data_IF_676677582997
#
_entry.id   IF_676677582997
#
_cell.length_a   1.000
_cell.length_b   1.000
_cell.length_c   1.000
_cell.angle_alpha   90.00
_cell.angle_beta   90.00
_cell.angle_gamma   90.00
#
_symmetry.space_group_name_H-M   'P 1'
#
loop_
_entity.id
_entity.type
_entity.pdbx_description
1 polymer ?
#
# COMPACT_ATOMS: atom_id res chain seq x y z
N UNK A 1 5.44 -36.71 5.42
CA UNK A 1 4.17 -36.64 5.92
C UNK A 1 4.17 -35.23 7.44
N UNK A 2 5.05 -35.28 8.53
CA UNK A 2 5.23 -34.35 9.51
C UNK A 2 5.73 -33.54 9.40
N UNK A 3 6.64 -33.32 8.40
CA UNK A 3 7.27 -32.24 7.99
C UNK A 3 6.67 -30.95 6.95
N UNK A 4 5.31 -31.66 6.77
CA UNK A 4 4.89 -31.54 5.76
C UNK A 4 3.60 -30.56 6.24
N UNK A 5 3.17 -30.93 7.20
CA UNK A 5 2.01 -30.35 8.24
C UNK A 5 2.65 -28.93 8.99
N UNK A 6 4.42 -28.97 9.03
CA UNK A 6 4.65 -28.14 10.13
C UNK A 6 4.97 -26.58 9.28
N UNK A 7 5.08 -27.29 8.01
CA UNK A 7 5.06 -25.65 6.86
C UNK A 7 3.64 -25.41 6.89
N UNK A 8 2.39 -26.09 6.68
CA UNK A 8 1.32 -26.13 6.08
C UNK A 8 0.82 -25.21 7.86
N UNK A 9 1.52 -25.90 8.77
CA UNK A 9 0.60 -24.80 9.82
C UNK A 9 1.61 -23.42 10.03
N UNK A 10 2.89 -23.35 9.47
CA UNK A 10 3.54 -21.49 9.46
C UNK A 10 2.89 -20.77 8.20
N UNK A 11 1.93 -21.62 7.96
CA UNK A 11 1.26 -20.79 6.52
C UNK A 11 -0.13 -20.48 7.17
N UNK A 12 -1.04 -20.33 8.27
CA UNK A 12 -2.23 -20.16 8.54
C UNK A 12 -1.83 -19.39 9.74
N UNK A 13 -1.72 -17.76 9.54
CA UNK A 13 -1.85 -16.84 9.94
C UNK A 13 -3.03 -16.09 10.13
N UNK A 14 -3.59 -16.01 10.78
CA UNK A 14 -5.15 -15.61 11.01
C UNK A 14 -5.10 -13.85 9.95
N UNK A 15 -5.50 -14.26 8.95
CA UNK A 15 -6.06 -13.00 7.90
C UNK A 15 -7.02 -12.12 8.63
N UNK A 16 -6.47 -11.09 9.71
CA UNK A 16 -6.75 -10.22 9.63
C UNK A 16 -7.44 -9.44 8.47
N UNK A 17 -8.61 -8.88 8.50
CA UNK A 17 -9.23 -8.44 7.18
C UNK A 17 -8.82 -6.74 6.98
N UNK A 18 -7.30 -7.18 6.44
CA UNK A 18 -6.78 -5.89 5.81
C UNK A 18 -7.32 -5.66 4.24
N UNK A 19 -7.45 -4.22 4.07
CA UNK A 19 -8.23 -3.65 3.24
C UNK A 19 -6.92 -4.51 2.30
N UNK A 20 -7.74 -5.38 1.46
CA UNK A 20 -7.02 -6.40 0.11
C UNK A 20 -6.31 -5.43 -1.15
N UNK A 21 -6.55 -4.32 -1.46
CA UNK A 21 -6.48 -2.95 -2.60
C UNK A 21 -5.02 -2.73 -1.55
N UNK A 22 -4.87 -1.99 -0.15
CA UNK A 22 -4.22 -1.57 0.08
C UNK A 22 -3.00 -2.06 -0.06
N UNK A 23 -3.08 -3.68 0.78
CA UNK A 23 -1.83 -4.51 1.01
C UNK A 23 -1.05 -5.07 -0.50
N UNK A 24 -2.02 -4.86 -2.11
CA UNK A 24 -2.06 -4.89 -3.02
C UNK A 24 -0.52 -4.11 -3.41
N UNK A 25 -0.76 -2.70 -2.84
CA UNK A 25 0.01 -2.14 -2.95
C UNK A 25 1.74 -1.85 -2.56
N UNK A 26 1.65 -2.50 -1.37
CA UNK A 26 2.92 -3.19 -0.76
C UNK A 26 3.37 -3.83 -0.68
N UNK A 27 3.03 -4.75 -1.95
CA UNK A 27 3.50 -6.62 -2.50
C UNK A 27 3.73 -5.80 -3.76
N UNK A 28 3.94 -4.64 -4.23
CA UNK A 28 4.69 -4.55 -5.63
C UNK A 28 6.00 -4.06 -5.41
N UNK A 29 6.45 -4.30 -6.64
CA UNK A 29 7.92 -3.68 -6.71
C UNK A 29 8.01 -2.87 -7.96
N UNK A 30 8.42 -2.04 -8.01
CA UNK A 30 8.64 -1.01 -9.51
C UNK A 30 10.12 -1.89 -9.52
N UNK A 31 9.61 -1.99 -11.34
CA UNK A 31 11.11 -2.24 -12.20
C UNK A 31 12.16 -0.97 -12.09
N UNK A 32 13.24 -1.14 -10.73
CA UNK A 32 14.52 -0.37 -10.39
C UNK A 32 15.60 -0.74 -10.18
N UNK A 33 16.24 0.26 -10.27
CA UNK A 33 17.85 0.00 -10.13
C UNK A 33 18.93 0.63 -10.76
N UNK A 34 19.84 -0.35 -11.59
CA UNK A 34 20.66 -0.04 -12.89
C UNK A 34 20.25 0.81 -13.83
N UNK A 35 20.33 1.26 -14.81
CA UNK A 35 19.72 2.00 -16.38
C UNK A 35 20.31 0.82 -17.11
N UNK A 36 21.39 -0.55 -16.77
CA UNK A 36 21.15 -1.82 -17.41
C UNK A 36 20.22 -2.35 -16.94
N UNK A 37 20.12 -2.92 -16.21
CA UNK A 37 19.07 -3.49 -14.99
C UNK A 37 17.53 -2.99 -15.61
N UNK A 38 17.19 -2.23 -15.48
CA UNK A 38 15.93 -1.13 -16.20
C UNK A 38 15.82 -1.63 -17.83
N UNK A 39 16.75 -1.38 -18.51
CA UNK A 39 16.85 -1.38 -20.18
C UNK A 39 16.73 -2.68 -20.38
N UNK A 40 16.98 -3.72 -19.77
CA UNK A 40 16.70 -5.13 -19.52
C UNK A 40 15.19 -5.73 -19.71
N UNK A 41 14.37 -4.69 -18.87
CA UNK A 41 13.47 -5.16 -18.07
C UNK A 41 13.42 -6.37 -17.00
N UNK A 42 14.66 -6.15 -16.01
CA UNK A 42 15.09 -6.50 -15.08
C UNK A 42 15.36 -8.29 -15.31
N UNK A 43 15.48 -8.53 -16.53
CA UNK A 43 15.90 -9.50 -17.14
C UNK A 43 17.40 -10.64 -17.12
N UNK A 44 17.63 -10.55 -15.53
CA UNK A 44 19.31 -10.48 -15.18
C UNK A 44 19.46 -11.77 -14.22
N UNK A 45 18.80 -12.77 -14.09
CA UNK A 45 18.84 -13.46 -13.11
C UNK A 45 19.41 -14.81 -13.15
N UNK A 46 20.11 -15.27 -14.43
CA UNK A 46 21.05 -15.53 -14.29
C UNK A 46 22.29 -15.01 -15.07
N UNK A 47 22.00 -13.51 -15.72
CA UNK A 47 23.35 -13.01 -16.20
C UNK A 47 24.10 -12.25 -15.64
N UNK A 48 23.61 -11.58 -14.35
CA UNK A 48 23.72 -11.19 -12.99
C UNK A 48 25.15 -9.91 -13.23
N UNK A 49 26.28 -9.64 -12.71
CA UNK A 49 26.87 -9.01 -12.78
C UNK A 49 26.70 -7.27 -12.77
N UNK A 50 25.91 -7.20 -11.62
CA UNK A 50 25.13 -6.02 -11.49
C UNK A 50 24.44 -6.17 -9.99
N UNK A 51 24.47 -5.11 -9.47
CA UNK A 51 24.01 -4.57 -7.94
C UNK A 51 22.33 -4.40 -7.96
N UNK A 52 22.02 -4.79 -9.25
CA UNK A 52 20.27 -4.20 -9.10
C UNK A 52 19.99 -6.31 -8.85
N UNK A 53 20.97 -7.18 -9.26
CA UNK A 53 20.39 -8.48 -9.25
C UNK A 53 20.25 -9.17 -7.69
N UNK A 54 20.40 -8.34 -6.73
CA UNK A 54 20.67 -8.66 -5.60
C UNK A 54 19.88 -9.43 -4.36
N UNK A 55 18.59 -9.04 -5.13
CA UNK A 55 17.34 -9.52 -4.94
C UNK A 55 16.85 -10.52 -5.65
N UNK A 56 17.05 -10.43 -6.76
CA UNK A 56 16.29 -11.54 -7.89
C UNK A 56 17.13 -12.32 -8.11
N UNK A 57 18.36 -12.42 -7.90
CA UNK A 57 19.14 -13.61 -7.63
C UNK A 57 20.41 -13.33 -7.12
N UNK A 58 20.77 -13.37 -5.94
CA UNK A 58 21.89 -13.10 -5.55
C UNK A 58 23.39 -13.69 -5.41
N UNK A 59 23.14 -14.94 -6.38
CA UNK A 59 24.48 -15.41 -7.05
C UNK A 59 25.24 -14.57 -8.03
N UNK A 60 23.92 -13.68 -8.56
CA UNK A 60 24.48 -12.67 -9.75
C UNK A 60 25.55 -11.84 -9.29
N UNK A 61 25.52 -11.52 -7.60
CA UNK A 61 26.89 -10.54 -7.34
C UNK A 61 28.30 -11.36 -7.30
N UNK A 62 28.23 -12.53 -6.91
CA UNK A 62 29.28 -13.83 -7.26
C UNK A 62 29.84 -13.43 -8.61
N UNK A 63 29.68 -12.75 -9.77
CA UNK A 63 29.91 -12.75 -11.14
C UNK A 63 30.81 -11.68 -10.60
N UNK A 64 31.37 -10.59 -10.31
CA UNK A 64 31.83 -9.51 -9.66
C UNK A 64 33.26 -9.89 -9.72
N UNK A 65 34.27 -9.21 -10.27
CA UNK A 65 36.17 -9.80 -10.39
C UNK A 65 36.85 -8.67 -9.68
N UNK A 66 35.81 -7.55 -9.56
CA UNK A 66 36.81 -6.23 -8.83
C UNK A 66 35.88 -5.66 -7.97
N UNK A 67 36.06 -5.06 -7.39
CA UNK A 67 35.31 -4.62 -6.05
C UNK A 67 34.78 -2.70 -6.63
N UNK A 68 33.76 -2.42 -6.41
CA UNK A 68 33.13 -0.98 -7.19
C UNK A 68 31.97 -0.80 -6.38
N UNK A 69 31.44 0.47 -6.90
CA UNK A 69 30.62 1.12 -6.09
C UNK A 69 29.09 1.41 -7.60
N UNK A 70 28.46 1.54 -6.95
CA UNK A 70 26.89 2.09 -8.02
C UNK A 70 26.24 3.22 -7.40
N UNK A 71 25.64 4.12 -8.64
CA UNK A 71 24.86 5.00 -8.35
C UNK A 71 24.02 4.77 -9.35
N UNK A 72 22.72 5.27 -9.09
CA UNK A 72 21.42 5.32 -10.07
C UNK A 72 20.55 6.59 -9.47
N UNK A 73 20.43 7.45 -10.52
CA UNK A 73 19.02 8.44 -10.26
C UNK A 73 18.49 8.74 -11.23
N UNK A 74 16.74 8.50 -11.47
CA UNK A 74 15.85 8.53 -12.60
C UNK A 74 15.08 9.61 -12.41
N UNK A 75 14.36 9.58 -13.65
CA UNK A 75 12.57 10.83 -13.27
C UNK A 75 11.52 9.89 -13.22
N UNK A 76 10.97 10.21 -12.09
CA UNK A 76 9.72 9.88 -12.50
C UNK A 76 8.66 10.47 -12.67
N UNK A 77 7.88 11.00 -13.75
CA UNK A 77 7.03 11.34 -14.32
C UNK A 77 5.26 10.73 -14.83
N UNK A 78 4.74 11.48 -13.96
CA UNK A 78 2.98 11.02 -14.49
C UNK A 78 2.70 11.68 -15.89
N UNK A 79 2.21 11.19 -16.70
CA UNK A 79 1.56 11.70 -18.45
C UNK A 79 -0.25 12.04 -17.22
N UNK A 80 -0.63 13.35 -18.24
CA UNK A 80 -1.80 13.42 -17.88
C UNK A 80 -2.22 13.55 -16.46
N UNK A 81 -1.20 14.18 -15.51
CA UNK A 81 -2.16 14.52 -14.05
C UNK A 81 -2.22 16.27 -14.14
N UNK A 82 -3.77 16.00 -14.34
CA UNK A 82 -4.15 17.30 -13.58
C UNK A 82 -4.67 17.41 -11.93
N UNK A 83 -3.08 17.81 -11.12
CA UNK A 83 -3.48 17.67 -10.18
C UNK A 83 -4.37 19.25 -9.52
N UNK A 84 -5.69 19.06 -8.82
CA UNK A 84 -5.70 20.00 -8.26
C UNK A 84 -4.91 20.16 -7.32
N UNK A 85 -3.87 19.34 -6.52
CA UNK A 85 -3.49 19.33 -5.29
C UNK A 85 -1.79 19.76 -5.91
N UNK A 86 -1.65 20.40 -4.87
CA UNK A 86 -0.37 21.35 -5.38
C UNK A 86 1.00 20.42 -5.25
N UNK A 87 1.01 19.39 -6.49
CA UNK A 87 2.14 18.66 -6.75
C UNK A 87 3.07 18.99 -8.04
N UNK A 88 3.84 18.61 -8.34
CA UNK A 88 4.95 18.27 -9.46
C UNK A 88 4.85 16.97 -9.63
N UNK A 89 3.60 16.66 -10.74
CA UNK A 89 4.05 15.69 -11.94
C UNK A 89 5.13 14.86 -12.21
N UNK A 90 6.33 15.69 -12.77
CA UNK A 90 7.42 15.17 -13.09
C UNK A 90 8.88 15.60 -11.32
N UNK A 91 9.23 14.17 -11.10
CA UNK A 91 10.24 14.30 -9.92
C UNK A 91 11.74 13.51 -10.53
N UNK A 92 12.61 14.30 -10.04
CA UNK A 92 13.71 13.22 -10.04
C UNK A 92 13.62 12.80 -7.90
N UNK A 93 14.24 11.52 -8.86
CA UNK A 93 14.47 10.07 -8.37
C UNK A 93 15.52 9.46 -7.76
N UNK A 94 16.06 9.46 -6.36
CA UNK A 94 17.61 8.78 -6.22
C UNK A 94 17.06 7.03 -6.12
N UNK A 95 17.10 6.06 -6.90
CA UNK A 95 16.78 4.79 -7.18
C UNK A 95 17.87 3.89 -6.87
N UNK A 96 18.65 4.03 -6.52
CA UNK A 96 20.13 3.30 -5.90
C UNK A 96 21.22 3.84 -5.86
N UNK A 97 21.75 3.20 -4.36
CA UNK A 97 23.42 3.16 -4.28
C UNK A 97 23.45 2.39 -3.47
N UNK A 98 25.09 1.55 -3.93
CA UNK A 98 25.35 0.73 -3.03
C UNK A 98 27.07 0.04 -3.22
N UNK A 99 27.62 -0.53 -2.98
CA UNK A 99 29.07 -0.87 -3.05
C UNK A 99 29.05 -2.75 -2.92
N UNK A 100 29.88 -3.13 -3.20
CA UNK A 100 30.11 -4.48 -3.45
C UNK A 100 32.63 -4.43 -3.38
N UNK A 101 32.50 -5.69 -2.78
CA UNK A 101 33.85 -5.81 -2.35
C UNK A 101 33.77 -7.08 -2.69
N UNK A 102 35.27 -7.49 -3.56
CA UNK A 102 35.40 -8.42 -4.47
C UNK A 102 36.70 -9.08 -3.74
N UNK A 103 37.38 -10.49 -3.10
CA UNK A 103 38.50 -10.98 -2.81
C UNK A 103 38.30 -12.20 -3.44
N UNK A 104 39.71 -12.59 -4.16
CA UNK A 104 39.99 -13.71 -4.57
C UNK A 104 40.49 -14.49 -3.50
N UNK A 105 39.85 -15.69 -3.86
CA UNK A 105 40.44 -17.15 -3.32
C UNK A 105 41.34 -18.39 -3.64
N UNK A 106 40.96 -17.76 -4.80
CA UNK A 106 41.82 -18.91 -5.75
C UNK A 106 42.08 -18.24 -7.21
N UNK A 107 42.69 -19.38 -8.29
CA UNK A 107 42.60 -19.25 -9.13
C UNK A 107 41.63 -18.15 -10.28
N UNK A 108 40.49 -18.80 -10.15
CA UNK A 108 39.38 -18.43 -10.61
C UNK A 108 37.83 -18.42 -9.75
N UNK A 109 38.23 -18.52 -8.62
CA UNK A 109 37.36 -18.50 -7.59
C UNK A 109 37.56 -16.81 -6.48
N UNK A 110 36.19 -16.56 -6.34
CA UNK A 110 36.59 -15.22 -5.41
C UNK A 110 35.09 -15.44 -4.58
N UNK A 111 35.13 -14.32 -3.54
CA UNK A 111 34.26 -13.84 -2.65
C UNK A 111 33.62 -12.48 -2.66
N UNK A 112 32.60 -12.00 -2.76
CA UNK A 112 31.97 -11.00 -2.52
C UNK A 112 30.92 -10.97 -1.52
N UNK A 113 31.17 -9.12 -0.79
CA UNK A 113 30.11 -8.89 0.32
C UNK A 113 29.53 -7.48 -0.47
N UNK A 114 28.85 -7.02 -0.32
CA UNK A 114 27.90 -6.21 -1.03
C UNK A 114 26.58 -5.98 -0.39
N UNK A 115 26.68 -4.51 -0.39
CA UNK A 115 25.14 -3.21 0.54
C UNK A 115 24.44 -2.89 -0.80
N UNK A 116 23.52 -2.87 -0.39
CA UNK A 116 22.53 -2.39 -1.72
C UNK A 116 21.42 -1.27 -1.49
N UNK A 117 21.58 -0.23 -1.41
CA UNK A 117 20.19 0.81 -1.06
C UNK A 117 19.23 1.13 -2.52
N UNK A 118 18.07 0.35 -2.37
CA UNK A 118 17.35 0.89 -3.83
C UNK A 118 15.53 0.93 -3.37
N UNK A 119 15.12 1.85 -4.12
CA UNK A 119 13.53 2.23 -3.67
C UNK A 119 12.80 1.34 -4.40
N UNK A 120 12.53 0.24 -3.76
CA UNK A 120 11.44 -1.05 -4.09
C UNK A 120 10.19 -0.23 -4.79
N UNK A 121 9.50 0.27 -4.23
CA UNK A 121 7.95 0.80 -4.83
C UNK A 121 8.04 2.23 -4.87
N UNK A 122 7.87 2.76 -5.68
CA UNK A 122 7.50 4.49 -5.31
C UNK A 122 5.64 5.09 -5.35
N UNK A 123 5.19 5.60 -4.04
CA UNK A 123 3.87 6.02 -4.23
C UNK A 123 3.81 6.72 -4.66
N UNK A 124 4.46 7.90 -5.40
CA UNK A 124 4.28 9.41 -5.59
C UNK A 124 3.11 9.10 -7.18
N UNK A 125 1.76 9.06 -6.90
CA UNK A 125 0.81 9.13 -7.22
C UNK A 125 -0.17 10.32 -7.47
N UNK A 126 -0.82 10.38 -8.43
CA UNK A 126 -1.66 11.21 -8.20
C UNK A 126 -3.21 11.18 -9.28
N UNK A 127 -4.54 11.14 -8.31
CA UNK A 127 -5.75 10.49 -9.30
C UNK A 127 -6.50 11.91 -9.23
N UNK A 128 -7.20 12.32 -10.30
CA UNK A 128 -7.89 13.56 -10.54
C UNK A 128 -9.37 12.81 -11.08
N UNK A 129 -10.64 12.54 -10.66
CA UNK A 129 -11.78 12.22 -11.20
C UNK A 129 -12.94 12.93 -11.14
N UNK A 130 -13.93 13.30 -12.30
CA UNK A 130 -15.26 13.97 -11.93
C UNK A 130 -16.19 13.22 -12.46
N UNK A 131 -17.55 13.28 -12.46
CA UNK A 131 -18.19 12.63 -13.08
C UNK A 131 -19.86 12.78 -12.79
N UNK A 132 -20.80 13.09 -13.55
CA UNK A 132 -21.80 12.71 -12.69
C UNK A 132 -22.71 12.02 -11.95
N UNK A 133 -23.18 11.85 -10.86
CA UNK A 133 -24.24 10.95 -10.22
C UNK A 133 -26.20 11.18 -10.55
N UNK A 134 -26.26 10.09 -10.80
CA UNK A 134 -27.68 9.94 -11.07
C UNK A 134 -28.73 8.72 -10.08
N UNK A 135 -28.85 10.84 -9.19
CA UNK A 135 -29.91 10.28 -7.96
C UNK A 135 -29.17 9.54 -7.12
N UNK A 136 -27.89 9.50 -6.75
CA UNK A 136 -26.87 8.61 -6.17
C UNK A 136 -26.13 9.30 -5.07
N UNK A 137 -25.37 8.87 -3.57
CA UNK A 137 -24.17 9.64 -2.82
C UNK A 137 -24.05 8.93 -1.98
N UNK A 138 -23.01 9.02 -1.47
CA UNK A 138 -22.34 8.03 0.02
C UNK A 138 -23.16 8.50 1.10
N UNK A 139 -24.00 9.16 1.28
CA UNK A 139 -24.82 9.70 2.47
C UNK A 139 -26.77 8.50 2.06
N UNK A 140 -26.54 8.40 0.64
CA UNK A 140 -27.63 7.41 0.58
C UNK A 140 -27.54 6.07 0.86
N UNK A 141 -26.04 5.57 0.51
CA UNK A 141 -25.49 3.85 0.82
C UNK A 141 -25.71 4.24 2.56
N UNK A 142 -25.25 5.05 3.28
CA UNK A 142 -25.34 4.88 4.51
C UNK A 142 -26.40 4.78 5.25
N UNK A 143 -27.36 5.64 4.54
CA UNK A 143 -29.17 5.55 4.44
C UNK A 143 -29.44 3.88 4.56
N UNK A 144 -29.43 3.65 3.17
CA UNK A 144 -29.78 2.02 2.69
C UNK A 144 -29.40 1.40 3.42
N UNK A 145 -28.20 1.24 3.96
CA UNK A 145 -27.31 0.47 4.87
C UNK A 145 -27.49 0.43 6.37
N UNK A 146 -28.24 1.99 6.99
CA UNK A 146 -29.18 1.92 8.09
C UNK A 146 -30.28 1.52 8.13
N UNK A 147 -31.13 1.58 6.77
CA UNK A 147 -32.69 1.19 6.71
C UNK A 147 -32.55 -0.78 6.63
N UNK A 148 -31.71 -0.85 6.02
CA UNK A 148 -31.50 -2.83 6.02
C UNK A 148 -31.82 -3.80 7.27
N UNK A 149 -32.09 -2.53 8.68
CA UNK A 149 -32.19 -3.39 9.69
C UNK A 149 -33.21 -2.67 10.69
N UNK A 150 -34.24 -1.91 10.37
CA UNK A 150 -34.77 -1.02 10.90
C UNK A 150 -36.11 -1.42 10.00
N UNK A 151 -37.10 -2.15 10.72
CA UNK A 151 -38.53 -2.39 9.76
C UNK A 151 -39.64 -1.29 10.30
N UNK A 152 -39.66 -0.58 11.16
CA UNK A 152 -40.86 0.41 11.56
C UNK A 152 -40.51 1.46 11.95
N UNK A 153 -39.06 2.22 12.25
CA UNK A 153 -38.61 3.61 12.93
C UNK A 153 -37.93 4.29 12.45
N UNK A 154 -36.82 3.56 11.60
CA UNK A 154 -35.76 4.42 10.90
C UNK A 154 -34.71 4.71 12.20
N UNK A 155 -34.50 3.27 13.08
CA UNK A 155 -33.75 3.53 14.15
C UNK A 155 -32.44 3.25 14.22
N UNK A 156 -31.64 4.02 13.76
CA UNK A 156 -30.24 4.03 13.47
C UNK A 156 -29.37 4.37 14.64
N UNK A 157 -29.30 3.46 15.63
CA UNK A 157 -28.05 3.81 16.80
C UNK A 157 -26.74 3.21 16.61
N UNK A 158 -26.37 4.85 16.82
CA UNK A 158 -24.69 4.54 16.59
C UNK A 158 -24.09 4.34 17.90
N UNK A 159 -23.91 3.61 18.85
CA UNK A 159 -22.99 3.76 20.59
C UNK A 159 -21.65 3.79 20.44
N UNK A 160 -20.88 4.44 21.00
CA UNK A 160 -19.10 4.85 21.31
C UNK A 160 -19.46 3.20 22.35
N UNK A 161 -18.83 2.51 22.04
CA UNK A 161 -18.48 1.53 23.02
C UNK A 161 -17.14 2.26 24.18
N UNK A 162 -17.79 2.18 25.29
CA UNK A 162 -17.21 2.30 26.59
C UNK A 162 -15.82 1.00 26.40
N UNK A 163 -14.84 1.64 26.60
CA UNK A 163 -13.55 0.88 26.92
C UNK A 163 -12.54 1.05 26.50
N UNK A 164 -11.48 0.66 26.82
CA UNK A 164 -9.96 1.16 26.55
C UNK A 164 -9.95 1.05 24.71
N UNK A 165 -10.63 0.91 24.33
CA UNK A 165 -10.60 0.80 22.31
C UNK A 165 -11.89 1.88 21.88
N UNK A 166 -11.13 2.91 22.03
CA UNK A 166 -12.11 4.29 21.28
C UNK A 166 -12.74 4.34 20.32
N UNK A 167 -11.91 3.24 19.25
CA UNK A 167 -12.14 3.56 17.72
C UNK A 167 -13.15 2.20 17.58
N UNK A 168 -14.08 1.82 18.33
CA UNK A 168 -14.38 0.14 17.96
C UNK A 168 -16.51 1.26 18.20
N UNK A 169 -16.47 1.78 16.93
CA UNK A 169 -18.15 1.66 16.62
C UNK A 169 -19.08 1.24 16.47
N UNK A 170 -20.06 0.93 17.65
CA UNK A 170 -20.83 -0.05 17.62
C UNK A 170 -22.12 0.35 16.74
N UNK A 171 -23.02 0.01 15.75
CA UNK A 171 -24.35 -0.04 15.38
C UNK A 171 -25.23 -0.85 15.75
N UNK A 172 -26.10 -0.22 16.69
CA UNK A 172 -27.21 -1.32 16.87
C UNK A 172 -28.42 -0.95 16.02
N UNK A 173 -28.84 -2.12 15.46
CA UNK A 173 -30.25 -2.14 14.47
C UNK A 173 -31.32 -2.51 15.48
N UNK A 174 -32.11 -2.09 15.71
CA UNK A 174 -33.01 -2.03 16.96
C UNK A 174 -34.17 -3.16 16.33
N UNK A 175 -33.79 -4.24 15.95
CA UNK A 175 -35.22 -5.72 15.15
C UNK A 175 -35.76 -5.59 17.04
N UNK A 176 -36.88 -5.53 16.81
CA UNK A 176 -37.66 -5.46 17.83
C UNK A 176 -37.98 -7.29 18.54
N UNK A 177 -37.39 -8.32 17.55
CA UNK A 177 -37.32 -9.47 17.88
C UNK A 177 -35.85 -10.60 17.87
N UNK A 178 -34.51 -8.91 16.92
CA UNK A 178 -33.58 -10.13 16.91
C UNK A 178 -32.57 -8.76 17.32
N UNK A 179 -31.73 -8.62 18.13
CA UNK A 179 -30.66 -7.52 18.22
C UNK A 179 -29.36 -8.05 17.35
N UNK A 180 -29.85 -7.95 15.94
CA UNK A 180 -28.45 -8.03 15.42
C UNK A 180 -27.13 -6.87 15.49
N UNK A 181 -26.29 -7.26 16.35
CA UNK A 181 -25.33 -6.33 15.98
C UNK A 181 -24.70 -6.35 15.13
N UNK A 182 -24.52 -5.52 14.40
CA UNK A 182 -23.97 -4.96 12.79
C UNK A 182 -22.41 -3.86 13.22
N UNK A 183 -21.32 -4.39 12.92
CA UNK A 183 -20.32 -3.55 12.94
C UNK A 183 -20.41 -2.06 12.17
N UNK A 184 -20.40 -1.12 12.22
CA UNK A 184 -20.25 0.09 11.65
C UNK A 184 -18.81 0.37 11.49
N UNK A 185 -18.78 1.13 10.70
CA UNK A 185 -17.25 1.38 10.48
C UNK A 185 -17.33 2.96 10.58
N UNK A 186 -16.29 3.50 10.97
CA UNK A 186 -15.76 5.31 11.25
C UNK A 186 -16.58 6.02 10.05
N UNK A 187 -16.65 5.50 9.26
CA UNK A 187 -17.42 6.44 7.94
C UNK A 187 -18.88 6.42 8.11
N UNK A 188 -19.52 5.36 8.63
CA UNK A 188 -20.90 4.86 8.83
C UNK A 188 -21.47 6.03 10.07
N UNK A 189 -20.37 6.47 11.32
CA UNK A 189 -20.71 6.97 12.40
C UNK A 189 -20.84 8.77 11.82
N UNK A 190 -19.81 8.77 11.02
CA UNK A 190 -19.70 10.33 10.43
C UNK A 190 -20.90 10.84 9.59
N UNK A 191 -21.40 9.82 8.35
CA UNK A 191 -22.06 10.21 7.94
C UNK A 191 -23.32 9.88 8.47
N UNK A 192 -23.69 9.77 9.61
CA UNK A 192 -24.98 9.77 10.50
C UNK A 192 -25.10 10.69 11.14
N UNK A 193 -23.85 11.50 11.71
CA UNK A 193 -23.85 12.80 12.46
C UNK A 193 -23.81 13.32 11.99
N UNK A 194 -23.41 13.47 10.56
CA UNK A 194 -23.34 14.77 9.61
C UNK A 194 -24.26 14.99 8.42
N UNK A 195 -25.27 14.01 7.95
CA UNK A 195 -25.40 13.54 6.63
C UNK A 195 -27.52 13.31 6.96
N UNK A 196 -27.34 11.92 8.19
CA UNK A 196 -28.35 11.41 8.21
C UNK A 196 -29.33 11.48 8.49
N UNK A 197 -28.60 12.79 9.56
CA UNK A 197 -30.18 13.35 10.86
C UNK A 197 -30.03 14.68 10.68
N UNK A 198 -31.12 14.96 10.61
CA UNK A 198 -31.54 16.48 10.54
C UNK A 198 -31.45 16.64 12.00
N UNK A 199 -30.29 18.19 12.02
CA UNK A 199 -30.43 19.25 13.20
C UNK A 199 -31.38 19.76 13.87
N UNK A 200 -32.48 20.19 12.46
CA UNK A 200 -33.42 21.12 13.28
C UNK A 200 -34.61 19.96 12.98
N UNK A 201 -34.55 18.80 13.28
CA UNK A 201 -35.60 17.82 12.92
C UNK A 201 -34.90 16.66 13.93
N UNK A 202 -34.10 16.16 14.88
CA UNK A 202 -33.66 15.05 14.94
C UNK A 202 -34.50 13.39 14.74
N UNK A 203 -35.52 13.60 14.62
CA UNK A 203 -36.41 12.52 14.32
C UNK A 203 -36.56 12.36 12.78
N UNK A 204 -35.94 13.25 11.92
CA UNK A 204 -36.05 13.00 11.20
C UNK A 204 -34.62 12.16 10.09
N UNK A 205 -34.88 10.86 10.09
CA UNK A 205 -33.74 10.24 9.21
C UNK A 205 -33.77 10.33 7.80
N UNK A 206 -32.40 10.59 7.09
CA UNK A 206 -32.83 10.86 5.61
C UNK A 206 -31.58 11.59 4.86
N UNK A 207 -31.35 11.69 3.58
CA UNK A 207 -30.13 11.52 2.85
C UNK A 207 -30.32 12.61 2.16
N UNK A 208 -29.06 13.69 1.60
CA UNK A 208 -29.38 14.71 0.35
C UNK A 208 -28.93 13.83 -0.58
N UNK A 209 -29.08 13.52 -2.12
CA UNK A 209 -28.84 13.04 -3.16
C UNK A 209 -27.78 14.21 -3.86
N UNK A 210 -27.30 13.36 -4.56
CA UNK A 210 -25.37 13.89 -5.39
C UNK A 210 -26.33 14.02 -7.03
N UNK A 211 -25.94 14.94 -7.41
CA UNK A 211 -26.12 14.88 -9.08
C UNK A 211 -24.28 14.62 -9.62
N UNK A 212 -23.38 14.62 -9.00
CA UNK A 212 -22.21 14.69 -9.71
C UNK A 212 -21.06 14.48 -8.29
N UNK A 213 -20.25 13.93 -8.74
CA UNK A 213 -19.01 14.03 -7.53
C UNK A 213 -17.34 14.82 -8.37
N UNK A 214 -16.35 14.92 -7.27
CA UNK A 214 -15.08 15.38 -7.85
C UNK A 214 -13.93 14.49 -6.56
N UNK A 215 -13.24 13.89 -7.75
CA UNK A 215 -12.32 12.86 -6.25
C UNK A 215 -10.87 13.12 -6.62
N UNK A 216 -10.49 13.70 -5.51
CA UNK A 216 -9.03 13.75 -5.46
C UNK A 216 -8.02 13.03 -4.89
N UNK A 217 -6.82 12.51 -5.38
CA UNK A 217 -5.99 11.77 -4.40
C UNK A 217 -4.57 12.01 -4.73
N UNK A 218 -3.76 12.32 -3.73
CA UNK A 218 -2.20 12.50 -3.61
C UNK A 218 -1.51 11.78 -2.76
N UNK A 219 -0.69 10.53 -3.52
CA UNK A 219 -0.08 9.62 -2.44
C UNK A 219 1.54 9.72 -2.72
N UNK A 220 2.11 9.95 -1.31
CA UNK A 220 3.72 9.97 -1.64
C UNK A 220 4.30 8.67 -0.81
N UNK A 221 5.77 8.80 -1.02
CA UNK A 221 6.57 8.07 0.04
C UNK A 221 7.30 6.72 -0.96
N UNK A 222 7.65 5.53 -0.43
CA UNK A 222 8.39 5.11 -1.08
C UNK A 222 8.89 3.30 0.33
N UNK A 223 8.99 2.53 -0.23
CA UNK A 223 9.48 1.40 0.10
C UNK A 223 10.80 1.47 0.06
N UNK A 224 11.63 1.69 0.66
CA UNK A 224 13.19 1.50 1.03
C UNK A 224 13.60 0.40 1.11
N UNK A 225 14.38 -0.72 0.57
CA UNK A 225 15.38 -1.77 0.52
C UNK A 225 16.59 -1.79 0.54
N UNK A 226 17.48 -1.97 1.62
CA UNK A 226 18.75 -2.36 2.35
C UNK A 226 19.24 -3.82 2.47
N UNK A 227 20.13 -3.78 1.34
CA UNK A 227 20.80 -5.05 0.81
C UNK A 227 21.59 -5.63 1.63
N UNK A 228 22.20 -6.68 2.32
CA UNK A 228 22.85 -7.26 2.77
C UNK A 228 23.17 -8.75 2.07
N UNK A 229 24.46 -8.55 1.06
CA UNK A 229 24.62 -9.61 0.23
C UNK A 229 26.29 -10.58 0.65
N UNK A 230 26.09 -11.79 0.93
CA UNK A 230 27.39 -12.42 0.56
C UNK A 230 27.23 -13.29 -0.52
N UNK A 231 27.88 -13.27 -1.24
CA UNK A 231 28.25 -14.38 -2.87
C UNK A 231 29.37 -14.64 -3.17
N UNK A 232 29.57 -15.98 -3.73
CA UNK A 232 30.96 -16.57 -4.56
C UNK A 232 30.77 -17.05 -5.37
N UNK A 233 31.82 -17.34 -6.37
CA UNK A 233 32.08 -18.01 -7.02
C UNK A 233 33.13 -19.66 -6.94
N UNK A 234 32.95 -21.00 -7.21
CA UNK A 234 33.72 -21.48 -7.36
C UNK A 234 34.26 -22.00 -8.83
N UNK A 235 35.72 -22.13 -9.22
CA UNK A 235 36.17 -21.99 -10.77
C UNK A 235 35.42 -21.25 -11.48
N UNK A 236 34.99 -20.52 -11.20
CA UNK A 236 33.84 -19.85 -12.63
C UNK A 236 32.51 -20.29 -13.08
N UNK A 237 32.48 -21.40 -12.59
CA UNK A 237 31.18 -22.28 -12.88
C UNK A 237 30.04 -22.45 -12.31
N UNK A 238 30.17 -22.22 -10.74
CA UNK A 238 29.29 -22.67 -9.67
C UNK A 238 28.96 -20.87 -9.01
N UNK A 239 28.33 -20.41 -8.48
CA UNK A 239 27.61 -19.09 -8.32
C UNK A 239 26.83 -19.55 -7.43
N UNK A 240 27.29 -18.81 -6.02
CA UNK A 240 26.21 -18.81 -4.91
C UNK A 240 25.88 -17.09 -4.33
N UNK A 241 24.72 -17.16 -3.78
CA UNK A 241 24.65 -16.10 -2.95
C UNK A 241 23.36 -16.44 -2.24
N UNK A 242 23.34 -15.47 -0.91
CA UNK A 242 22.48 -15.30 -0.27
C UNK A 242 22.67 -13.78 0.42
N UNK A 243 21.06 -13.30 0.09
CA UNK A 243 20.99 -11.96 0.39
C UNK A 243 19.82 -11.47 1.99
N UNK A 244 20.19 -10.62 2.79
CA UNK A 244 19.50 -10.69 3.76
C UNK A 244 19.21 -9.30 3.23
N UNK A 245 17.50 -8.70 3.55
CA UNK A 245 16.74 -8.05 2.86
C UNK A 245 15.91 -6.79 4.44
N UNK A 246 16.62 -5.63 4.39
CA UNK A 246 15.73 -5.34 5.33
C UNK A 246 15.06 -3.89 4.90
N UNK A 247 13.66 -3.46 5.30
CA UNK A 247 12.72 -3.17 4.32
C UNK A 247 12.56 -1.96 5.29
N UNK A 248 11.69 -0.85 4.43
CA UNK A 248 11.36 0.54 5.64
C UNK A 248 10.34 0.53 4.57
N UNK A 249 9.02 0.92 4.92
CA UNK A 249 7.42 1.71 4.69
C UNK A 249 7.75 2.84 4.75
N UNK A 250 7.42 4.02 3.59
CA UNK A 250 7.10 5.27 4.24
C UNK A 250 5.83 5.75 3.21
N UNK A 251 4.36 5.86 3.53
CA UNK A 251 3.64 5.81 3.16
C UNK A 251 2.79 7.13 3.87
N UNK A 252 2.12 8.01 2.86
CA UNK A 252 1.42 9.16 2.94
C UNK A 252 0.51 9.31 1.93
N UNK A 253 -1.00 9.22 2.02
CA UNK A 253 -2.02 9.02 1.43
C UNK A 253 -2.70 10.54 1.29
N UNK A 254 -3.74 11.65 0.85
CA UNK A 254 -4.45 12.28 1.22
C UNK A 254 -5.47 12.44 0.22
N UNK A 255 -7.00 12.23 0.45
CA UNK A 255 -7.70 12.42 -0.85
C UNK A 255 -8.87 13.07 -0.12
N UNK A 256 -9.18 13.60 -1.12
CA UNK A 256 -10.65 14.33 -0.68
C UNK A 256 -12.02 14.11 -2.11
N UNK A 257 -12.78 13.98 -1.78
CA UNK A 257 -13.92 13.58 -2.52
C UNK A 257 -15.39 14.34 -2.30
N UNK A 258 -15.90 15.33 -2.89
CA UNK A 258 -16.62 15.87 -2.72
C UNK A 258 -17.62 15.58 -3.57
N UNK A 259 -19.14 16.15 -3.33
CA UNK A 259 -20.44 15.55 -3.60
C UNK A 259 -21.01 16.61 -3.75
N UNK A 260 -21.64 17.18 -5.17
CA UNK A 260 -22.63 18.06 -5.39
C UNK A 260 -23.83 18.26 -4.55
N UNK A 261 -24.59 18.28 -3.49
CA UNK A 261 -25.58 17.80 -3.34
C UNK A 261 -27.22 18.44 -3.98
N UNK A 262 -27.93 17.77 -4.08
CA UNK A 262 -29.06 18.08 -4.79
C UNK A 262 -29.95 17.93 -4.14
N UNK A 263 -31.50 19.06 -4.33
CA UNK A 263 -32.45 18.59 -3.82
C UNK A 263 -33.57 17.14 -4.61
N UNK A 264 -35.19 17.22 -4.01
CA UNK A 264 -35.87 16.22 -5.28
C UNK A 264 -36.43 16.58 -6.40
N UNK A 265 -35.89 18.31 -6.95
CA UNK A 265 -35.87 18.87 -7.92
C UNK A 265 -34.42 19.14 -8.63
N UNK A 266 -33.39 18.18 -8.35
CA UNK A 266 -32.46 18.33 -8.81
C UNK A 266 -31.52 19.59 -8.60
N UNK A 267 -32.06 20.51 -7.87
CA UNK A 267 -31.21 21.91 -7.62
C UNK A 267 -30.42 21.76 -6.14
N UNK A 268 -29.05 22.16 -6.83
CA UNK A 268 -28.05 22.45 -6.06
C UNK A 268 -28.41 22.84 -4.66
N UNK A 269 -27.77 22.34 -3.41
CA UNK A 269 -28.38 22.71 -2.07
C UNK A 269 -27.06 22.80 -1.35
N UNK A 270 -25.69 22.69 -1.88
CA UNK A 270 -24.37 22.83 -1.48
C UNK A 270 -23.19 21.22 -1.73
N UNK A 271 -22.85 21.40 -0.95
CA UNK A 271 -21.88 19.83 -0.84
C UNK A 271 -21.37 19.09 0.11
N UNK A 272 -20.88 18.20 -0.46
CA UNK A 272 -20.45 17.41 1.18
C UNK A 272 -18.95 16.89 0.86
N UNK A 273 -17.63 17.03 1.37
CA UNK A 273 -16.82 17.04 1.55
C UNK A 273 -16.30 15.80 2.31
N UNK A 274 -15.62 15.11 2.19
CA UNK A 274 -14.78 13.73 2.80
C UNK A 274 -13.32 14.10 2.44
N UNK A 275 -12.68 14.19 3.65
CA UNK A 275 -11.11 14.16 3.26
C UNK A 275 -10.43 12.97 4.52
N UNK A 276 -9.62 12.23 3.86
CA UNK A 276 -9.14 10.76 4.14
C UNK A 276 -7.76 11.38 3.95
N UNK A 277 -7.21 11.41 5.34
CA UNK A 277 -5.71 11.27 5.31
C UNK A 277 -4.82 10.00 5.66
N UNK A 278 -4.56 9.28 5.24
CA UNK A 278 -3.60 7.89 5.51
C UNK A 278 -2.01 8.12 5.39
N UNK A 279 -1.18 7.73 7.14
CA UNK A 279 0.11 7.54 7.22
C UNK A 279 0.16 6.04 7.53
N UNK A 280 1.01 5.51 6.71
CA UNK A 280 1.98 4.26 6.47
C UNK A 280 3.44 4.21 7.10
N UNK A 281 3.54 3.38 8.22
CA UNK A 281 5.09 3.40 8.68
C UNK A 281 5.39 1.96 9.33
N UNK A 282 6.66 1.58 8.86
CA UNK A 282 7.14 0.32 9.53
C UNK A 282 8.53 0.11 8.96
N UNK A 283 8.61 -1.27 9.59
CA UNK A 283 10.11 -1.92 8.97
C UNK A 283 9.56 -3.56 8.48
N UNK A 284 10.75 -3.97 7.93
CA UNK A 284 10.21 -5.19 7.79
C UNK A 284 11.98 -6.26 7.04
N UNK A 285 11.44 -7.22 6.76
CA UNK A 285 12.81 -8.47 6.51
C UNK A 285 12.56 -9.30 5.53
N UNK A 286 13.46 -9.85 4.61
CA UNK A 286 13.12 -10.67 3.76
C UNK A 286 14.65 -11.49 3.51
N UNK A 287 14.61 -12.78 3.08
CA UNK A 287 15.48 -13.58 3.07
C UNK A 287 16.02 -13.86 1.46
N UNK A 288 16.81 -13.69 0.83
CA UNK A 288 17.03 -14.48 -0.77
C UNK A 288 18.12 -15.31 -0.59
N UNK A 289 18.11 -16.36 -1.60
CA UNK A 289 19.17 -17.31 -2.04
C UNK A 289 19.35 -17.69 -3.20
N UNK A 290 20.42 -17.83 -3.99
CA UNK A 290 20.75 -17.78 -5.24
C UNK A 290 21.28 -19.40 -5.90
N UNK A 291 21.85 -19.44 -7.03
CA UNK A 291 22.51 -20.50 -7.15
C UNK A 291 22.46 -19.95 -8.98
N UNK A 292 23.99 -19.63 -9.97
CA UNK A 292 23.90 -19.40 -11.07
C UNK A 292 24.82 -20.48 -11.69
N UNK A 293 24.90 -21.41 -12.17
CA UNK A 293 25.76 -22.35 -13.29
C UNK A 293 25.97 -22.32 -14.65
N UNK A 294 27.27 -22.41 -14.51
CA UNK A 294 27.74 -22.43 -15.94
C UNK A 294 27.91 -24.16 -16.50
N UNK A 295 27.17 -24.41 -17.10
CA UNK A 295 27.13 -26.06 -17.14
C UNK A 295 29.00 -26.76 -18.13
N UNK A 296 29.36 -25.61 -19.27
CA UNK A 296 29.86 -25.66 -20.15
C UNK A 296 31.42 -24.42 -20.36
N UNK A 297 32.52 -24.59 -19.90
CA UNK A 297 33.53 -23.74 -19.63
C UNK A 297 33.48 -22.30 -20.53
N UNK A 298 33.58 -22.94 -22.01
CA UNK A 298 33.47 -22.10 -22.69
C UNK A 298 32.42 -21.40 -23.74
N UNK A 299 31.01 -21.68 -22.86
CA UNK A 299 29.93 -21.42 -23.59
C UNK A 299 29.43 -19.75 -22.30
N UNK A 300 28.75 -19.34 -23.04
CA UNK A 300 28.36 -18.07 -22.13
C UNK A 300 26.97 -18.81 -21.61
N UNK A 301 26.37 -19.22 -21.68
CA UNK A 301 25.38 -20.44 -21.14
C UNK A 301 25.09 -20.70 -19.86
N UNK A 302 24.05 -19.98 -18.95
CA UNK A 302 24.13 -20.02 -17.52
C UNK A 302 22.35 -20.32 -17.57
N UNK A 303 22.73 -21.19 -16.25
CA UNK A 303 21.12 -21.55 -15.45
C UNK A 303 21.27 -20.74 -14.25
N UNK A 304 20.37 -19.89 -14.15
CA UNK A 304 19.94 -19.74 -12.32
C UNK A 304 18.50 -20.06 -12.06
N UNK A 305 18.65 -20.11 -10.33
CA UNK A 305 17.92 -20.53 -9.83
C UNK A 305 18.02 -19.66 -8.74
N UNK A 306 16.98 -18.75 -8.53
CA UNK A 306 16.37 -18.21 -6.80
C UNK A 306 15.46 -18.70 -5.92
N UNK A 307 15.35 -18.32 -4.95
CA UNK A 307 14.46 -18.33 -3.93
C UNK A 307 14.51 -17.67 -3.12
N UNK A 308 13.18 -16.88 -2.58
CA UNK A 308 13.30 -16.05 -1.93
C UNK A 308 12.54 -15.95 -0.75
N UNK A 309 12.30 -15.77 0.32
CA UNK A 309 11.30 -15.70 1.52
C UNK A 309 10.11 -14.55 1.39
N UNK A 310 8.60 -14.98 1.78
CA UNK A 310 8.29 -13.68 1.98
C UNK A 310 8.68 -12.69 3.12
N UNK A 311 8.42 -11.68 2.48
CA UNK A 311 8.57 -10.47 3.52
C UNK A 311 7.86 -10.24 4.42
N UNK A 312 8.45 -10.30 6.06
CA UNK A 312 8.01 -9.74 7.12
C UNK A 312 7.76 -8.61 7.54
N UNK A 313 6.32 -7.64 7.70
CA UNK A 313 6.79 -6.35 8.19
C UNK A 313 5.76 -6.49 9.51
N UNK A 314 6.02 -5.07 9.88
CA UNK A 314 5.62 -4.38 10.90
C UNK A 314 5.37 -3.08 10.51
N UNK A 315 4.11 -2.98 10.63
CA UNK A 315 3.36 -1.61 10.31
C UNK A 315 2.44 -1.33 10.99
N UNK A 316 2.83 0.64 11.27
CA UNK A 316 2.05 1.06 11.82
C UNK A 316 1.04 1.74 11.43
N UNK A 317 -0.13 2.32 11.12
CA UNK A 317 -1.38 2.72 10.30
C UNK A 317 -1.68 3.86 10.91
N UNK A 318 -1.85 4.91 10.43
CA UNK A 318 -2.50 6.23 10.95
C UNK A 318 -3.54 7.06 10.09
N UNK A 319 -4.69 7.02 10.45
CA UNK A 319 -5.83 7.26 9.74
C UNK A 319 -6.35 8.67 10.21
N UNK A 320 -6.71 9.46 9.67
CA UNK A 320 -7.25 10.56 10.19
C UNK A 320 -8.62 11.09 8.77
N UNK A 321 -10.20 11.27 8.91
CA UNK A 321 -11.25 11.21 8.23
C UNK A 321 -12.14 12.44 8.69
N UNK A 322 -12.49 13.23 8.20
CA UNK A 322 -13.19 13.88 8.17
C UNK A 322 -14.58 14.35 7.68
N UNK A 323 -15.89 14.28 7.69
CA UNK A 323 -16.77 15.25 6.49
C UNK A 323 -17.59 16.32 6.99
N UNK A 324 -17.45 17.02 6.15
CA UNK A 324 -18.26 18.47 6.12
C UNK A 324 -19.43 18.51 5.31
N UNK A 325 -20.13 19.06 5.21
CA UNK A 325 -21.48 19.05 5.08
C UNK A 325 -22.23 20.42 5.16
N UNK A 326 -22.26 21.22 3.65
CA UNK A 326 -22.47 22.75 3.81
C UNK A 326 -23.75 22.85 3.00
N UNK A 327 -24.41 21.82 3.01
CA UNK A 327 -26.02 21.70 2.52
C UNK A 327 -26.93 22.21 3.42
N UNK A 328 -28.32 21.50 3.63
CA UNK A 328 -29.53 21.54 4.49
C UNK A 328 -29.26 20.97 6.14
N UNK A 329 -27.97 20.02 6.34
CA UNK A 329 -27.75 19.65 7.18
C UNK A 329 -26.48 19.81 7.54
N UNK A 330 -26.28 21.24 7.63
CA UNK A 330 -24.80 22.00 8.52
C UNK A 330 -24.09 20.96 9.23
N UNK A 331 -22.71 20.79 9.39
CA UNK A 331 -22.03 20.50 10.41
C UNK A 331 -20.51 19.68 9.77
N UNK A 332 -19.46 19.88 10.38
CA UNK A 332 -18.52 18.79 10.16
C UNK A 332 -18.04 18.05 11.62
N UNK A 333 -17.62 17.37 10.93
CA UNK A 333 -17.09 15.84 11.67
C UNK A 333 -15.79 15.83 11.60
N UNK A 334 -14.97 15.56 12.80
CA UNK A 334 -13.77 14.97 12.24
C UNK A 334 -13.34 13.82 13.24
N UNK A 335 -12.93 12.67 13.15
CA UNK A 335 -12.67 11.63 13.74
C UNK A 335 -10.92 11.81 13.97
N UNK A 336 -10.80 11.60 15.33
CA UNK A 336 -9.47 11.34 15.91
C UNK A 336 -8.71 10.15 15.07
N UNK A 337 -6.90 10.68 15.25
CA UNK A 337 -6.30 9.68 14.86
C UNK A 337 -6.04 8.14 15.57
N UNK A 338 -6.92 6.88 14.63
CA UNK A 338 -6.73 5.76 14.62
C UNK A 338 -5.06 5.37 14.56
N UNK A 339 -4.69 4.77 15.20
CA UNK A 339 -3.33 3.54 14.94
C UNK A 339 -3.87 2.58 14.80
N UNK A 340 -3.39 1.60 14.62
CA UNK A 340 -3.92 0.36 14.11
C UNK A 340 -2.30 -0.46 13.80
N UNK A 341 -1.81 -1.02 14.69
CA UNK A 341 -0.68 -1.99 14.86
C UNK A 341 -0.74 -3.41 13.92
N UNK A 342 -0.22 -3.46 12.38
CA UNK A 342 -0.25 -4.97 11.91
C UNK A 342 1.11 -5.25 11.73
#
# INVERSE_FOLDING_TARGET
KKYLMICSALLAFPAMAQDTYENARLLGNDLNGTARYVGMGGAMEALGADLSTIRTNPAGIGLFRKSGVNFSLGVVSQANANAKLDHSATKLSFDQIGFYRTMRTGQTSYVNFAFNFSKGTNFNYFLAAADHLNNASLGKQAYLKGMRGSLSNGGYSIGTGSGSNVDTYYGYIDNSSNNIARNYGQLDYLYWNTRLVDKNTPSLFGYDAANGYDFNRSQRGYIGNYDFNISGNVNDRVYLGLTLGLRTVNYKGYSEYVENLVNASNTAIGTATITDERKVKGTGFDLSAGVIFRPVEESPFRIGLSINSPSWYDLKTENYTTIQNDGQNQGKWEHGKSSEVY
#
